data_IF_541689125778
#
_entry.id   IF_541689125778
#
_cell.length_a   1.000
_cell.length_b   1.000
_cell.length_c   1.000
_cell.angle_alpha   90.00
_cell.angle_beta   90.00
_cell.angle_gamma   90.00
#
_symmetry.space_group_name_H-M   'P 1'
#
loop_
_entity.id
_entity.type
_entity.pdbx_description
1 polymer ?
#
# COMPACT_ATOMS: atom_id res chain seq x y z
N UNK A 1 5.17 6.52 -8.48
CA UNK A 1 4.62 5.43 -7.62
C UNK A 1 4.41 6.21 -6.35
N UNK A 2 5.08 7.05 -5.90
CA UNK A 2 4.71 8.25 -4.65
C UNK A 2 4.06 8.99 -4.33
N UNK A 3 3.33 9.08 -5.66
CA UNK A 3 1.33 10.24 -5.65
C UNK A 3 0.72 9.53 -3.76
N UNK A 4 0.77 8.68 -3.66
CA UNK A 4 0.06 8.22 -2.93
C UNK A 4 0.70 8.87 -1.06
N UNK A 5 2.08 9.27 -1.18
CA UNK A 5 2.24 9.95 -0.08
C UNK A 5 2.29 11.38 0.01
N UNK A 6 1.88 12.32 -1.24
CA UNK A 6 1.56 13.33 -1.67
C UNK A 6 0.07 13.12 -1.38
N UNK A 7 -0.60 12.86 -1.44
CA UNK A 7 -2.00 12.76 -1.06
C UNK A 7 -2.35 13.05 0.63
N UNK A 8 -1.24 11.75 1.28
CA UNK A 8 -1.60 12.09 2.89
C UNK A 8 -1.13 13.06 3.64
N UNK A 9 0.03 14.09 2.83
CA UNK A 9 0.75 15.11 3.28
C UNK A 9 -0.17 16.65 3.14
N UNK A 10 -0.82 16.46 2.12
CA UNK A 10 -1.82 17.37 1.53
C UNK A 10 -3.28 16.99 2.74
N UNK A 11 -3.41 16.00 3.01
CA UNK A 11 -4.43 15.67 4.04
C UNK A 11 -4.09 16.31 5.53
N UNK A 12 -2.68 16.22 5.62
CA UNK A 12 -1.92 17.01 6.72
C UNK A 12 -2.17 18.36 6.65
N UNK A 13 -1.52 18.66 5.68
CA UNK A 13 -2.10 20.68 5.67
C UNK A 13 -3.19 20.89 5.31
N UNK A 14 -4.71 19.96 4.93
CA UNK A 14 -5.96 20.51 5.30
C UNK A 14 -6.23 20.81 6.71
N UNK A 15 -5.73 19.92 7.28
CA UNK A 15 -5.90 20.10 8.74
C UNK A 15 -5.15 21.14 9.79
N UNK A 16 -3.91 21.39 8.91
CA UNK A 16 -3.10 22.54 9.74
C UNK A 16 -3.80 23.90 9.08
N UNK A 17 -4.40 24.01 7.89
CA UNK A 17 -5.25 25.26 7.32
C UNK A 17 -6.48 25.37 8.51
N UNK A 18 -7.24 24.21 8.85
CA UNK A 18 -8.27 24.33 9.30
C UNK A 18 -7.57 25.02 10.78
N UNK A 19 -6.66 24.57 11.73
CA UNK A 19 -6.08 25.65 12.62
C UNK A 19 -6.09 27.07 12.46
N UNK A 20 -5.35 26.97 11.52
CA UNK A 20 -4.88 28.82 11.59
C UNK A 20 -6.10 29.24 10.71
N UNK A 21 -7.50 28.68 10.70
CA UNK A 21 -8.74 29.41 10.67
C UNK A 21 -9.35 29.85 11.74
N UNK A 22 -9.29 28.70 12.80
CA UNK A 22 -9.57 28.48 13.83
C UNK A 22 -9.19 29.90 14.91
N UNK A 23 -8.19 30.11 14.49
CA UNK A 23 -7.47 30.98 15.48
C UNK A 23 -7.46 32.25 15.17
N UNK A 24 -7.92 32.26 13.25
CA UNK A 24 -8.51 33.34 12.64
C UNK A 24 -9.56 34.01 13.28
N UNK A 25 -10.35 33.40 13.21
CA UNK A 25 -12.29 32.85 14.15
C UNK A 25 -12.40 32.93 15.61
N UNK A 26 -10.79 32.62 16.60
CA UNK A 26 -11.08 32.66 17.79
C UNK A 26 -11.80 30.87 17.84
N UNK A 27 -12.42 30.42 16.90
CA UNK A 27 -12.74 29.09 17.37
C UNK A 27 -12.14 27.92 17.78
N UNK A 28 -12.14 27.55 18.89
CA UNK A 28 -11.92 26.32 19.14
C UNK A 28 -12.09 25.18 18.86
N UNK A 29 -13.32 25.02 18.40
CA UNK A 29 -13.86 23.37 17.86
C UNK A 29 -13.32 23.70 16.61
N UNK A 30 -12.88 24.46 15.49
CA UNK A 30 -12.27 24.44 14.64
C UNK A 30 -10.05 23.93 14.55
N UNK A 31 -10.17 24.81 15.64
CA UNK A 31 -8.64 24.42 16.22
C UNK A 31 -8.44 23.60 16.14
N UNK A 32 -9.18 22.05 17.03
CA UNK A 32 -9.12 20.99 17.72
C UNK A 32 -9.48 20.17 16.62
N UNK A 33 -10.41 20.26 15.90
CA UNK A 33 -10.95 18.97 14.51
C UNK A 33 -9.15 19.40 13.69
N UNK A 34 -8.87 20.50 13.27
CA UNK A 34 -7.79 20.51 12.73
C UNK A 34 -6.37 19.68 13.10
N UNK A 35 -6.48 20.12 14.32
CA UNK A 35 -4.68 19.21 14.78
C UNK A 35 -5.24 17.67 14.84
N UNK A 36 -6.63 17.21 14.90
CA UNK A 36 -7.28 15.62 14.77
C UNK A 36 -6.74 15.34 12.86
N UNK A 37 -7.10 16.19 12.26
CA UNK A 37 -6.82 15.65 10.66
C UNK A 37 -5.25 15.94 10.59
N UNK A 38 -4.78 17.09 10.96
CA UNK A 38 -3.45 17.42 10.71
C UNK A 38 -2.45 15.97 11.54
N UNK A 39 -2.43 15.65 12.10
CA UNK A 39 -1.90 14.86 13.20
C UNK A 39 -2.14 13.37 12.57
N UNK A 40 -3.55 13.45 11.81
CA UNK A 40 -3.82 11.78 11.37
C UNK A 40 -3.39 11.39 9.99
N UNK A 41 -3.01 12.90 9.21
CA UNK A 41 -2.25 12.66 7.90
C UNK A 41 -1.29 13.27 8.14
N UNK A 42 0.00 13.03 9.34
CA UNK A 42 1.07 13.41 9.38
C UNK A 42 1.69 11.89 9.40
N UNK A 43 0.86 11.22 11.04
CA UNK A 43 1.34 9.79 11.13
C UNK A 43 1.19 9.11 10.06
N UNK A 44 0.19 9.11 9.15
CA UNK A 44 -0.21 8.16 8.31
C UNK A 44 0.93 8.33 6.79
N UNK A 45 1.33 9.81 6.58
CA UNK A 45 2.51 9.78 6.10
C UNK A 45 3.75 9.18 5.71
N UNK A 46 4.22 9.28 7.65
CA UNK A 46 5.19 8.65 8.27
C UNK A 46 5.09 7.18 8.07
N UNK A 47 3.88 6.60 8.27
CA UNK A 47 3.82 4.80 7.89
C UNK A 47 4.58 4.59 6.63
N UNK A 48 3.43 5.21 5.76
CA UNK A 48 3.94 4.76 4.26
C UNK A 48 5.58 5.24 3.63
N UNK A 49 5.85 6.30 4.40
CA UNK A 49 7.36 6.28 4.22
C UNK A 49 8.42 5.17 4.39
N UNK A 50 7.83 5.16 5.99
CA UNK A 50 8.90 4.02 6.41
C UNK A 50 8.68 2.50 5.79
N UNK A 51 7.00 1.88 5.25
CA UNK A 51 7.10 1.31 4.46
C UNK A 51 7.50 1.17 3.05
N UNK A 52 7.80 1.95 2.38
CA UNK A 52 8.78 2.50 1.16
C UNK A 52 10.09 2.67 1.34
N UNK A 53 11.07 2.26 2.76
CA UNK A 53 12.13 2.82 3.35
C UNK A 53 12.51 4.25 2.40
N UNK A 54 11.61 4.65 2.51
CA UNK A 54 12.37 6.20 1.72
C UNK A 54 12.02 7.54 2.77
N UNK A 55 12.64 8.80 2.88
CA UNK A 55 12.45 10.03 3.73
C UNK A 55 11.22 10.34 3.00
N UNK A 56 10.48 11.47 3.36
CA UNK A 56 9.12 11.77 3.27
C UNK A 56 10.35 13.36 2.34
N UNK A 57 11.26 14.13 3.20
CA UNK A 57 12.48 14.94 1.96
C UNK A 57 12.25 13.96 0.61
N UNK A 58 13.00 12.62 0.79
CA UNK A 58 13.57 12.27 -0.79
C UNK A 58 11.83 11.53 -1.17
N UNK A 59 10.79 11.75 -0.71
CA UNK A 59 9.37 11.91 -1.68
C UNK A 59 9.31 13.02 -2.25
N UNK A 60 8.77 13.82 -1.28
CA UNK A 60 8.20 15.84 -1.90
C UNK A 60 9.16 16.43 -3.14
N UNK A 61 10.57 16.20 -2.42
CA UNK A 61 11.82 17.00 -3.20
C UNK A 61 12.34 16.17 -4.92
N UNK A 62 11.90 15.15 -5.00
CA UNK A 62 12.25 14.51 -5.58
C UNK A 62 14.00 14.11 -5.49
N UNK A 63 14.30 13.04 -4.78
CA UNK A 63 15.83 12.75 -5.29
C UNK A 63 16.59 13.41 -5.73
N UNK A 64 17.33 14.42 -4.58
CA UNK A 64 18.49 14.90 -4.92
C UNK A 64 19.65 14.33 -4.38
N UNK A 65 19.14 13.43 -3.36
CA UNK A 65 20.02 12.01 -2.60
C UNK A 65 19.42 10.94 -2.51
N UNK A 66 19.83 10.23 -3.69
CA UNK A 66 19.75 9.01 -3.67
C UNK A 66 20.95 8.49 -2.72
N UNK A 67 20.68 7.95 -1.85
CA UNK A 67 21.63 7.82 -0.51
C UNK A 67 22.53 6.72 -1.73
N UNK A 68 23.87 6.69 -2.05
CA UNK A 68 24.43 5.78 -2.91
C UNK A 68 24.33 4.80 -2.87
N UNK A 69 22.84 4.21 -3.20
CA UNK A 69 23.30 2.22 -3.79
C UNK A 69 24.98 2.15 -4.20
N UNK A 70 25.27 1.85 -2.85
CA UNK A 70 26.80 0.44 -3.62
C UNK A 70 26.39 -0.48 -4.60
N UNK A 71 26.91 0.55 -5.38
CA UNK A 71 26.83 -0.48 -7.27
C UNK A 71 26.95 -2.14 -6.61
N UNK A 72 25.76 -2.32 -6.61
CA UNK A 72 25.37 -4.06 -6.58
C UNK A 72 26.78 -4.93 -7.71
N UNK A 73 27.47 -5.88 -7.02
CA UNK A 73 28.22 -6.23 -8.11
C UNK A 73 27.49 -6.99 -9.13
N UNK A 74 28.45 -7.39 -10.06
CA UNK A 74 27.62 -7.71 -11.41
C UNK A 74 26.51 -8.44 -11.57
N UNK A 75 25.45 -8.13 -11.79
CA UNK A 75 24.05 -8.65 -11.65
C UNK A 75 24.02 -10.11 -12.36
N UNK A 76 24.28 -11.22 -12.00
CA UNK A 76 23.84 -12.36 -12.44
C UNK A 76 22.64 -12.55 -13.23
N UNK A 77 22.55 -13.12 -14.30
CA UNK A 77 21.22 -13.46 -15.29
C UNK A 77 20.38 -13.89 -14.48
N UNK A 78 19.58 -13.89 -13.81
CA UNK A 78 18.46 -15.10 -13.46
C UNK A 78 17.68 -15.19 -14.54
N UNK A 79 17.70 -16.77 -14.14
CA UNK A 79 17.09 -17.66 -15.09
C UNK A 79 15.46 -17.49 -14.71
N UNK A 80 14.29 -17.17 -15.29
CA UNK A 80 13.04 -16.83 -15.37
C UNK A 80 12.50 -18.39 -15.60
N UNK A 81 11.26 -18.60 -14.89
CA UNK A 81 10.53 -20.28 -15.08
C UNK A 81 9.03 -19.59 -16.04
N UNK A 82 8.34 -19.87 -16.67
CA UNK A 82 6.72 -19.80 -17.00
C UNK A 82 6.19 -21.02 -16.08
N UNK A 83 4.76 -21.40 -16.23
CA UNK A 83 4.11 -21.85 -15.78
C UNK A 83 2.50 -21.80 -16.81
N UNK A 84 1.94 -22.69 -17.04
CA UNK A 84 0.80 -23.04 -17.41
C UNK A 84 -0.35 -22.66 -16.59
N UNK A 85 -1.78 -22.70 -16.92
CA UNK A 85 -2.83 -22.50 -16.23
C UNK A 85 -2.58 -23.89 -15.21
N UNK A 86 -2.28 -25.46 -15.95
CA UNK A 86 -2.69 -26.67 -15.74
C UNK A 86 -1.94 -26.95 -14.83
N UNK A 87 -0.55 -26.18 -14.58
CA UNK A 87 1.03 -26.25 -13.78
C UNK A 87 0.33 -25.84 -12.33
N UNK A 88 -0.33 -24.71 -12.66
CA UNK A 88 -0.11 -23.87 -11.05
C UNK A 88 -1.93 -24.25 -10.51
N UNK A 89 -2.84 -25.30 -11.46
CA UNK A 89 -4.00 -25.64 -10.56
C UNK A 89 -3.60 -27.20 -9.68
N UNK A 90 -2.63 -27.69 -10.57
CA UNK A 90 -1.78 -28.99 -9.58
C UNK A 90 -1.31 -28.40 -8.50
N UNK A 91 -0.80 -27.64 -8.89
CA UNK A 91 0.01 -26.81 -7.65
C UNK A 91 -1.06 -26.86 -6.38
N UNK A 92 -2.01 -25.92 -6.50
CA UNK A 92 -3.05 -25.47 -5.91
C UNK A 92 -3.87 -26.71 -5.15
N UNK A 93 -4.12 -27.41 -6.14
CA UNK A 93 -4.84 -29.05 -5.98
C UNK A 93 -4.00 -29.90 -4.58
N UNK A 94 -2.68 -29.63 -4.49
CA UNK A 94 -1.98 -30.74 -3.82
C UNK A 94 -1.60 -29.41 -2.57
N UNK A 95 -1.61 -28.59 -2.70
CA UNK A 95 -1.04 -27.42 -1.31
C UNK A 95 -2.34 -27.35 -0.54
N UNK A 96 -1.96 -27.40 0.66
CA UNK A 96 -2.68 -27.45 2.35
C UNK A 96 -2.75 -26.06 2.36
N UNK A 97 -1.83 -25.88 2.57
CA UNK A 97 -1.54 -23.76 2.71
C UNK A 97 -1.31 -22.59 1.85
N UNK A 98 -2.17 -22.07 1.42
CA UNK A 98 -2.21 -21.08 0.08
C UNK A 98 -1.85 -19.64 1.07
N UNK A 99 -0.70 -18.70 0.96
CA UNK A 99 -1.13 -17.21 0.66
C UNK A 99 -1.12 -16.48 -0.63
N UNK A 100 -2.06 -15.75 -0.39
CA UNK A 100 -2.13 -14.84 -1.80
C UNK A 100 -1.51 -13.77 -1.21
N UNK A 101 -0.90 -12.62 -2.53
CA UNK A 101 -0.36 -11.31 -2.04
C UNK A 101 -1.02 -10.98 -3.47
N UNK A 102 -1.92 -9.63 -3.14
CA UNK A 102 -2.38 -9.01 -3.81
C UNK A 102 -1.44 -8.12 -3.90
N UNK A 103 -1.40 -7.27 -5.40
CA UNK A 103 -1.23 -6.04 -5.63
C UNK A 103 -1.83 -5.44 -6.17
N UNK A 104 -1.25 -4.36 -6.55
CA UNK A 104 -2.29 -2.85 -7.83
C UNK A 104 -2.79 -3.69 -8.95
N UNK A 105 -2.06 -4.62 -9.87
CA UNK A 105 -2.30 -4.93 -11.22
C UNK A 105 -3.70 -5.92 -10.97
N UNK A 106 -3.89 -6.24 -9.61
CA UNK A 106 -5.28 -7.23 -9.27
C UNK A 106 -6.58 -6.09 -9.52
N UNK A 107 -6.32 -4.75 -8.74
CA UNK A 107 -7.48 -4.20 -8.69
C UNK A 107 -7.59 -3.78 -10.30
N UNK A 108 -6.32 -2.81 -10.94
CA UNK A 108 -6.59 -2.53 -12.37
C UNK A 108 -6.91 -3.57 -13.26
N UNK A 109 -6.96 -4.97 -12.95
CA UNK A 109 -7.41 -5.97 -13.75
C UNK A 109 -9.06 -6.26 -13.37
N UNK A 110 -9.68 -5.33 -12.52
CA UNK A 110 -10.70 -5.44 -11.76
C UNK A 110 -10.80 -7.75 -11.26
N UNK A 111 -9.63 -7.93 -10.59
CA UNK A 111 -9.79 -9.52 -10.57
C UNK A 111 -9.79 -9.75 -8.87
N UNK A 112 -10.54 -8.88 -8.34
CA UNK A 112 -11.00 -9.19 -6.93
C UNK A 112 -11.97 -10.12 -6.91
N UNK A 113 -13.14 -9.64 -7.69
CA UNK A 113 -14.15 -10.88 -7.55
C UNK A 113 -13.83 -12.06 -8.13
N UNK A 114 -13.15 -12.69 -8.97
CA UNK A 114 -12.82 -13.81 -9.18
C UNK A 114 -11.83 -14.55 -7.99
N UNK A 115 -10.77 -14.11 -7.78
CA UNK A 115 -9.90 -13.99 -6.50
C UNK A 115 -10.98 -14.53 -5.22
N UNK A 116 -12.08 -13.77 -4.90
CA UNK A 116 -12.57 -14.06 -3.70
C UNK A 116 -13.41 -15.51 -3.74
N UNK A 117 -13.91 -15.26 -5.47
CA UNK A 117 -14.22 -17.02 -6.09
C UNK A 117 -13.55 -18.08 -5.38
N UNK A 118 -12.41 -17.38 -6.25
CA UNK A 118 -10.93 -18.76 -5.63
C UNK A 118 -11.09 -19.39 -4.20
N UNK A 119 -10.99 -18.06 -3.38
CA UNK A 119 -10.63 -18.40 -2.43
C UNK A 119 -11.64 -19.34 -1.38
N UNK A 120 -12.94 -18.92 -1.93
CA UNK A 120 -14.23 -19.55 -1.57
C UNK A 120 -14.16 -21.07 -1.71
N UNK A 121 -14.08 -21.34 -2.98
CA UNK A 121 -13.53 -22.65 -3.52
C UNK A 121 -12.69 -23.82 -2.61
N UNK A 122 -11.15 -22.68 -2.62
CA UNK A 122 -10.43 -23.36 -2.10
C UNK A 122 -11.09 -23.41 -0.22
N UNK A 123 -11.45 -22.59 0.01
CA UNK A 123 -12.14 -22.99 1.61
C UNK A 123 -12.90 -24.39 1.54
N UNK A 124 -13.80 -24.64 0.55
CA UNK A 124 -14.61 -25.06 0.36
C UNK A 124 -14.44 -26.98 0.08
N UNK A 125 -12.84 -26.92 0.09
CA UNK A 125 -11.90 -27.76 -0.12
C UNK A 125 -11.20 -28.00 1.07
N UNK A 126 -11.05 -27.47 2.02
CA UNK A 126 -10.85 -27.50 3.78
C UNK A 126 -9.27 -27.08 3.12
N UNK A 127 -9.20 -26.41 2.53
CA UNK A 127 -7.56 -25.47 2.51
C UNK A 127 -7.52 -24.03 2.95
N UNK A 128 -6.38 -24.34 3.91
CA UNK A 128 -6.16 -22.52 4.50
C UNK A 128 -5.37 -21.46 3.45
N UNK A 129 -6.62 -20.94 3.16
CA UNK A 129 -6.17 -19.69 2.10
C UNK A 129 -6.06 -18.40 2.90
N UNK A 130 -4.89 -17.17 3.18
CA UNK A 130 -4.58 -16.43 3.66
C UNK A 130 -4.29 -15.13 2.66
N UNK A 131 -4.75 -13.63 3.51
CA UNK A 131 -3.99 -12.67 2.32
C UNK A 131 -2.94 -11.84 3.15
N UNK A 132 -2.08 -11.34 2.19
CA UNK A 132 -0.68 -11.01 3.02
C UNK A 132 -0.63 -9.40 1.92
N UNK A 133 -1.20 -8.75 2.63
CA UNK A 133 -1.31 -6.95 2.32
C UNK A 133 -0.09 -6.43 2.55
N UNK A 134 0.84 -5.96 1.67
CA UNK A 134 1.55 -5.17 1.85
C UNK A 134 1.07 -3.63 1.92
N UNK A 135 2.33 -2.89 2.96
CA UNK A 135 1.52 -1.72 3.60
C UNK A 135 1.27 -0.61 2.67
N UNK A 136 2.17 -0.53 1.79
CA UNK A 136 2.07 0.20 0.60
C UNK A 136 1.58 -0.14 -0.79
N UNK A 137 0.58 -1.48 -0.60
CA UNK A 137 -0.09 -2.28 -1.58
C UNK A 137 -1.12 -1.39 -2.62
N UNK A 138 -0.86 -1.21 -3.39
CA UNK A 138 -2.09 -0.42 -4.25
C UNK A 138 -1.42 1.45 -4.44
N UNK A 139 -2.62 2.29 -4.71
CA UNK A 139 -2.32 3.86 -4.96
C UNK A 139 -3.71 4.65 -4.03
N UNK A 140 -3.67 4.15 -2.85
CA UNK A 140 -3.77 4.67 -1.71
C UNK A 140 -3.80 3.60 -0.23
N UNK A 141 -3.58 4.21 0.49
CA UNK A 141 -3.30 3.55 1.97
C UNK A 141 -4.34 2.98 2.11
N UNK A 142 -4.27 1.24 2.73
CA UNK A 142 -5.51 0.55 2.98
C UNK A 142 -6.54 -0.06 1.68
N UNK A 143 -6.13 0.36 0.21
CA UNK A 143 -6.93 -0.24 -0.68
C UNK A 143 -7.11 -1.31 -0.91
N UNK A 144 -5.89 -2.41 -0.92
CA UNK A 144 -6.71 -3.60 -0.67
C UNK A 144 -7.14 -4.26 0.33
N UNK A 145 -7.27 -3.96 1.52
CA UNK A 145 -7.91 -4.10 2.85
C UNK A 145 -9.15 -4.02 2.00
N UNK A 146 -9.88 -2.56 1.03
CA UNK A 146 -11.03 -2.30 1.00
C UNK A 146 -11.81 -2.99 -0.47
N UNK A 147 -10.66 -3.45 -1.27
CA UNK A 147 -11.50 -3.97 -2.19
C UNK A 147 -11.61 -5.99 -2.28
N UNK A 148 -10.93 -6.25 -1.26
CA UNK A 148 -10.59 -7.52 -0.72
C UNK A 148 -12.07 -8.30 0.34
#
# INVERSE_FOLDING_TARGET
GDMPVCITVLNSYSGWALVAEGFMLKNVMMTVVGSLIGFSGGILSYIMCVAMNRSLANVLFGGYATVAKKKGGPKEAKVHREATVDMVTDLVVNANKIIVVPGYGMAVAKAQHALSEFANICKEKNKSIKFAIHPVAGHMPGQMNVLL
#
